data_IF_380760643631
#
_entry.id   IF_380760643631
#
_cell.length_a   1.000
_cell.length_b   1.000
_cell.length_c   1.000
_cell.angle_alpha   90.00
_cell.angle_beta   90.00
_cell.angle_gamma   90.00
#
_symmetry.space_group_name_H-M   'P 1'
#
loop_
_entity.id
_entity.type
_entity.pdbx_description
1 polymer ?
#
# COMPACT_ATOMS: atom_id res chain seq x y z
N UNK A 1 6.70 17.92 40.39
CA UNK A 1 5.12 17.54 39.71
C UNK A 1 5.35 17.48 38.29
N UNK A 2 5.25 17.04 37.81
CA UNK A 2 5.83 15.41 36.35
C UNK A 2 4.01 16.47 35.50
N UNK A 3 4.24 17.19 35.08
CA UNK A 3 3.16 18.01 33.56
C UNK A 3 2.89 16.50 32.58
N UNK A 4 1.37 16.06 33.04
CA UNK A 4 0.89 15.38 32.05
C UNK A 4 0.65 16.36 30.71
N UNK A 5 1.86 16.48 30.15
CA UNK A 5 1.28 16.44 28.82
C UNK A 5 0.43 15.42 27.79
N UNK A 6 -0.94 16.76 27.76
CA UNK A 6 -2.14 15.79 26.90
C UNK A 6 -1.46 15.66 25.46
N UNK A 7 -1.13 14.55 25.02
CA UNK A 7 -0.80 14.42 23.84
C UNK A 7 -2.42 13.88 22.97
N UNK A 8 -2.99 15.11 22.17
CA UNK A 8 -3.68 15.09 21.41
C UNK A 8 -3.41 14.59 19.65
N UNK A 9 -3.55 13.47 19.82
CA UNK A 9 -3.32 12.43 18.54
C UNK A 9 -4.19 13.37 17.02
N UNK A 10 -3.17 13.74 16.25
CA UNK A 10 -3.83 14.30 15.25
C UNK A 10 -4.40 12.72 14.51
N UNK A 11 -5.70 13.08 14.00
CA UNK A 11 -6.01 12.11 12.88
C UNK A 11 -5.19 11.29 11.73
N UNK A 12 -5.39 10.14 11.96
CA UNK A 12 -4.25 9.89 10.87
C UNK A 12 -4.55 10.71 9.39
N UNK A 13 -3.82 10.89 8.57
CA UNK A 13 -4.01 11.61 7.18
C UNK A 13 -4.41 11.02 6.21
N UNK A 14 -3.74 9.61 6.76
CA UNK A 14 -3.79 7.90 5.87
C UNK A 14 -4.34 6.99 6.56
N UNK A 15 -5.82 6.24 6.66
CA UNK A 15 -6.11 5.67 6.57
C UNK A 15 -5.74 4.97 5.92
N UNK A 16 -5.37 3.16 6.00
CA UNK A 16 -4.81 2.21 5.19
C UNK A 16 -5.75 2.11 4.51
N UNK A 17 -6.01 2.14 2.82
CA UNK A 17 -6.69 2.17 1.81
C UNK A 17 -7.54 0.65 2.02
N UNK A 18 -9.02 0.70 2.80
CA UNK A 18 -9.04 -0.97 3.25
C UNK A 18 -10.01 -1.40 2.19
N UNK A 19 -9.74 -0.89 0.60
CA UNK A 19 -9.72 -1.04 -0.86
C UNK A 19 -9.21 -0.83 -1.80
N UNK A 20 -8.57 -1.69 -1.28
CA UNK A 20 -7.26 -1.77 -2.55
C UNK A 20 -7.12 -2.80 -3.00
N UNK A 21 -6.94 -3.08 -4.12
CA UNK A 21 -6.16 -4.35 -5.11
C UNK A 21 -5.23 -3.73 -5.62
N UNK A 22 -4.51 -5.30 -6.23
CA UNK A 22 -2.99 -5.19 -6.75
C UNK A 22 -3.32 -6.43 -8.03
N UNK A 23 -2.73 -5.57 -9.08
CA UNK A 23 -2.97 -6.47 -10.50
C UNK A 23 -1.57 -6.58 -10.86
N UNK A 24 -1.18 -8.08 -10.56
CA UNK A 24 0.16 -8.81 -10.64
C UNK A 24 0.78 -8.91 -12.21
N UNK A 25 1.78 -8.89 -11.75
CA UNK A 25 2.76 -9.45 -13.39
C UNK A 25 1.91 -8.55 -14.77
N UNK A 26 1.50 -7.82 -14.62
CA UNK A 26 1.27 -6.46 -15.66
C UNK A 26 2.56 -6.48 -16.78
N UNK A 27 2.62 -6.31 -18.42
CA UNK A 27 3.34 -6.42 -19.05
C UNK A 27 4.10 -4.59 -19.21
N UNK A 28 5.30 -4.67 -18.92
CA UNK A 28 5.50 -2.82 -19.00
C UNK A 28 4.97 -2.33 -20.31
N UNK A 29 4.53 -2.98 -21.21
CA UNK A 29 4.06 -2.28 -22.31
C UNK A 29 3.01 -1.97 -22.45
N UNK A 30 1.96 -2.07 -21.51
CA UNK A 30 0.53 -2.38 -21.32
C UNK A 30 1.00 -0.88 -20.53
N UNK A 31 0.31 0.55 -20.74
CA UNK A 31 0.20 1.52 -19.85
C UNK A 31 -0.86 1.68 -18.89
N UNK A 32 -0.56 2.73 -17.87
CA UNK A 32 -1.37 2.91 -16.97
C UNK A 32 -2.74 3.39 -17.36
N UNK A 33 -2.78 4.31 -18.42
CA UNK A 33 -4.16 4.89 -19.26
C UNK A 33 -4.56 3.93 -20.02
N UNK A 34 -3.70 2.86 -20.73
CA UNK A 34 -5.31 2.26 -21.07
C UNK A 34 -5.35 0.66 -20.01
N UNK A 35 -4.97 0.45 -18.57
CA UNK A 35 -5.21 -0.27 -17.24
C UNK A 35 -6.24 0.73 -16.96
N UNK A 36 -6.24 2.02 -16.78
CA UNK A 36 -7.57 2.84 -16.54
C UNK A 36 -8.97 3.00 -17.16
N UNK A 37 -8.47 3.07 -18.38
CA UNK A 37 -9.27 2.59 -19.41
C UNK A 37 -10.49 1.67 -18.99
N UNK A 38 -9.92 0.26 -19.13
CA UNK A 38 -10.15 -0.66 -18.72
C UNK A 38 -10.69 -1.14 -17.86
N UNK A 39 -10.52 -0.39 -16.83
CA UNK A 39 -10.82 -0.88 -15.21
C UNK A 39 -12.12 0.47 -15.10
N UNK A 40 -12.46 1.25 -15.73
CA UNK A 40 -12.99 2.45 -15.84
C UNK A 40 -14.93 1.79 -16.64
N UNK A 41 -14.19 0.81 -17.56
CA UNK A 41 -15.59 0.19 -18.08
C UNK A 41 -16.01 -0.96 -17.19
N UNK A 42 -15.57 -1.16 -16.32
CA UNK A 42 -15.90 -1.88 -15.29
C UNK A 42 -16.87 -1.59 -14.19
N UNK A 43 -16.13 -0.54 -13.70
CA UNK A 43 -16.40 0.13 -12.15
C UNK A 43 -16.62 1.73 -12.23
N UNK A 44 -17.33 2.68 -11.98
CA UNK A 44 -17.68 3.90 -11.47
C UNK A 44 -16.56 4.38 -10.84
N UNK A 45 -15.87 3.69 -10.02
CA UNK A 45 -15.69 4.80 -8.66
C UNK A 45 -14.09 3.93 -8.33
N UNK A 46 -13.27 4.12 -9.50
CA UNK A 46 -11.85 4.14 -9.38
C UNK A 46 -11.33 5.33 -8.59
N UNK A 47 -10.68 5.35 -7.43
CA UNK A 47 -9.99 6.48 -6.68
C UNK A 47 -8.58 6.98 -7.18
N UNK A 48 -8.02 5.54 -7.35
CA UNK A 48 -6.48 5.68 -7.46
C UNK A 48 -6.05 4.69 -8.12
N UNK A 49 -5.10 4.79 -9.22
CA UNK A 49 -4.46 3.77 -10.15
C UNK A 49 -2.71 4.66 -10.11
N UNK A 50 -1.95 3.52 -9.31
CA UNK A 50 -0.41 3.36 -9.31
C UNK A 50 0.39 2.35 -9.38
N UNK A 51 1.67 2.28 -10.04
CA UNK A 51 2.73 1.80 -10.39
C UNK A 51 3.23 1.23 -8.73
N UNK A 52 3.13 0.36 -8.55
CA UNK A 52 4.38 -0.50 -6.91
C UNK A 52 5.31 -0.04 -7.27
N UNK A 53 6.14 0.50 -6.44
CA UNK A 53 7.68 1.18 -6.23
C UNK A 53 8.37 -0.04 -6.10
N UNK A 54 9.48 -0.54 -7.22
CA UNK A 54 10.36 -1.78 -6.31
C UNK A 54 9.51 -3.37 -6.99
N UNK A 55 8.24 -2.94 -7.80
CA UNK A 55 7.37 -4.09 -8.22
C UNK A 55 8.64 -4.51 -9.89
N UNK A 56 8.57 -3.34 -10.65
CA UNK A 56 9.43 -3.32 -12.03
C UNK A 56 10.37 -3.95 -11.93
N UNK A 57 10.25 -5.40 -13.10
CA UNK A 57 11.52 -6.11 -13.50
C UNK A 57 11.58 -5.67 -14.94
N UNK A 58 12.40 -6.53 -16.03
CA UNK A 58 12.75 -6.41 -17.19
C UNK A 58 10.96 -6.34 -18.22
N UNK A 59 10.55 -7.66 -17.48
CA UNK A 59 9.23 -7.83 -18.54
C UNK A 59 7.72 -7.07 -18.05
N UNK A 60 7.82 -7.17 -16.32
CA UNK A 60 6.54 -6.95 -15.77
C UNK A 60 6.80 -5.93 -14.57
N UNK A 61 5.49 -4.80 -14.56
CA UNK A 61 5.15 -4.73 -12.90
C UNK A 61 4.17 -4.71 -12.33
N UNK A 62 3.83 -4.25 -10.90
CA UNK A 62 2.36 -4.35 -10.38
C UNK A 62 2.01 -2.98 -10.37
N UNK A 63 0.65 -3.19 -10.55
CA UNK A 63 0.13 -1.95 -10.78
C UNK A 63 -1.23 -2.05 -9.26
N UNK A 64 -1.14 -1.15 -8.84
CA UNK A 64 -2.61 -0.92 -7.62
C UNK A 64 -3.93 0.05 -7.82
N UNK A 65 -4.83 -0.65 -7.46
CA UNK A 65 -6.17 0.30 -7.77
C UNK A 65 -6.72 0.18 -6.54
N UNK A 66 -7.59 1.52 -6.21
CA UNK A 66 -7.98 1.89 -5.43
C UNK A 66 -9.45 2.47 -5.54
N UNK A 67 -10.17 1.77 -5.02
CA UNK A 67 -11.84 1.71 -5.21
C UNK A 67 -12.57 1.93 -4.11
N UNK A 68 -13.51 3.01 -4.47
CA UNK A 68 -14.29 3.96 -3.16
C UNK A 68 -15.41 3.07 -2.85
N UNK A 69 -16.28 2.06 -4.02
CA UNK A 69 -17.41 1.25 -3.69
C UNK A 69 -17.19 -0.09 -3.02
N UNK A 70 -17.73 -0.86 -1.58
CA UNK A 70 -17.55 -1.93 -1.10
C UNK A 70 -17.68 -2.92 -2.45
N UNK A 71 -18.66 -2.32 -3.18
CA UNK A 71 -19.38 -3.66 -3.73
C UNK A 71 -18.56 -3.83 -5.47
N UNK A 72 -18.06 -2.91 -5.25
CA UNK A 72 -17.46 -2.84 -6.48
C UNK A 72 -15.98 -3.58 -6.61
N UNK A 73 -15.37 -3.55 -5.25
CA UNK A 73 -14.34 -4.14 -4.87
C UNK A 73 -14.30 -5.42 -4.64
N UNK A 74 -15.36 -6.03 -3.82
CA UNK A 74 -15.74 -7.33 -3.47
C UNK A 74 -16.04 -8.01 -5.07
N UNK A 75 -16.77 -7.17 -5.99
CA UNK A 75 -17.07 -7.48 -7.25
C UNK A 75 -15.83 -8.24 -8.25
N UNK A 76 -14.78 -7.17 -7.71
CA UNK A 76 -13.46 -7.14 -8.69
C UNK A 76 -12.44 -8.49 -8.12
N UNK A 77 -12.56 -8.97 -6.83
CA UNK A 77 -11.73 -9.33 -5.73
C UNK A 77 -12.11 -10.62 -6.19
N UNK A 78 -13.63 -11.02 -5.92
CA UNK A 78 -14.42 -12.49 -6.48
C UNK A 78 -14.19 -12.69 -7.86
N UNK A 79 -13.84 -12.15 -9.10
CA UNK A 79 -13.79 -11.91 -10.35
C UNK A 79 -11.98 -12.22 -10.24
N UNK A 80 -11.17 -11.64 -9.61
CA UNK A 80 -9.73 -12.35 -9.53
C UNK A 80 -9.13 -12.14 -11.08
N UNK A 81 -9.58 -12.11 -11.84
CA UNK A 81 -8.62 -11.15 -13.27
C UNK A 81 -9.13 -10.45 -13.91
N UNK A 82 -9.04 -9.74 -15.01
CA UNK A 82 -9.00 -8.75 -15.62
C UNK A 82 -8.21 -9.11 -17.35
N UNK A 83 -9.06 -9.01 -18.22
CA UNK A 83 -8.39 -8.83 -19.53
C UNK A 83 -8.08 -7.45 -19.70
N UNK A 84 -6.98 -7.33 -20.37
CA UNK A 84 -6.25 -5.94 -21.09
C UNK A 84 -5.36 -6.18 -21.81
N UNK A 85 -6.02 -4.93 -23.16
CA UNK A 85 -5.22 -5.65 -24.12
C UNK A 85 -5.04 -7.05 -24.76
N UNK A 86 -6.07 -7.92 -24.36
CA UNK A 86 -5.90 -9.78 -24.54
C UNK A 86 -5.53 -9.81 -23.68
N UNK A 87 -4.91 -9.51 -22.64
CA UNK A 87 -3.55 -10.47 -21.63
C UNK A 87 -4.52 -10.43 -20.31
N UNK A 88 -4.48 -11.48 -19.96
CA UNK A 88 -5.46 -11.91 -18.72
C UNK A 88 -4.56 -11.98 -17.34
N UNK A 89 -4.76 -10.65 -16.55
CA UNK A 89 -4.61 -9.87 -15.28
C UNK A 89 -4.26 -10.19 -14.14
N UNK A 90 -3.94 -10.75 -13.37
CA UNK A 90 -4.62 -11.45 -12.20
C UNK A 90 -4.62 -10.40 -10.92
N UNK A 91 -5.75 -10.05 -10.10
CA UNK A 91 -6.01 -9.54 -9.37
C UNK A 91 -6.08 -10.02 -8.04
N UNK A 92 -5.80 -9.43 -6.64
CA UNK A 92 -5.75 -10.15 -5.43
C UNK A 92 -5.77 -8.39 -4.83
N UNK A 93 -6.48 -8.94 -3.23
CA UNK A 93 -6.55 -8.27 -2.28
C UNK A 93 -4.71 -7.26 -2.28
N UNK A 94 -4.61 -5.52 -2.05
CA UNK A 94 -3.43 -5.34 -1.63
C UNK A 94 -3.38 -5.66 -0.37
N UNK A 95 -2.91 -6.22 0.47
CA UNK A 95 -2.19 -6.18 1.68
C UNK A 95 -0.39 -5.18 1.73
N UNK A 96 -0.96 -4.20 2.52
CA UNK A 96 0.16 -3.03 2.77
C UNK A 96 1.22 -3.79 3.72
N UNK A 97 2.48 -4.10 3.38
CA UNK A 97 3.55 -4.81 3.97
C UNK A 97 3.10 -3.68 5.64
N UNK A 98 3.18 -4.51 6.57
CA UNK A 98 3.21 -4.16 7.77
C UNK A 98 4.41 -3.13 8.66
N UNK A 99 4.02 -1.54 8.76
CA UNK A 99 5.15 -0.86 8.80
C UNK A 99 5.57 -1.29 9.95
N UNK A 100 6.80 -2.00 10.26
CA UNK A 100 7.25 -2.50 11.84
C UNK A 100 8.18 -1.14 11.83
N UNK A 101 7.10 -0.66 12.46
CA UNK A 101 8.10 1.06 13.41
C UNK A 101 9.47 0.32 14.27
N UNK A 102 10.29 0.10 13.57
CA UNK A 102 11.77 -0.66 13.52
C UNK A 102 11.95 0.76 14.38
N UNK A 103 12.82 1.57 15.96
CA UNK A 103 13.48 2.00 15.81
C UNK A 103 14.69 2.28 15.42
N UNK A 104 15.29 3.38 14.98
CA UNK A 104 16.20 2.92 14.35
C UNK A 104 17.99 3.43 15.14
N UNK A 105 18.00 3.35 16.70
CA UNK A 105 17.99 3.41 17.69
C UNK A 105 18.42 1.92 18.02
N UNK A 106 18.02 0.92 17.95
CA UNK A 106 18.23 -0.57 18.88
C UNK A 106 17.46 -1.06 18.40
N UNK A 107 17.09 -1.06 16.51
CA UNK A 107 16.34 -2.28 15.67
C UNK A 107 15.46 -2.90 16.37
N UNK A 108 14.70 -3.01 17.07
CA UNK A 108 13.54 -3.33 18.19
C UNK A 108 12.32 -2.50 17.39
N UNK A 109 11.22 -3.29 17.18
CA UNK A 109 9.75 -2.76 16.92
C UNK A 109 9.43 -2.43 18.32
N UNK A 110 8.29 -1.71 18.22
CA UNK A 110 7.11 -1.16 18.26
C UNK A 110 7.32 0.35 19.97
N UNK A 111 8.12 0.57 19.17
CA UNK A 111 8.66 2.17 19.87
C UNK A 111 9.04 3.19 19.03
N UNK A 112 9.21 4.47 19.16
CA UNK A 112 9.66 5.32 18.48
C UNK A 112 10.83 5.36 19.25
N UNK A 113 12.01 6.17 18.50
CA UNK A 113 13.45 6.47 18.68
C UNK A 113 13.52 7.40 19.83
N UNK A 114 12.90 8.13 20.17
CA UNK A 114 12.31 9.40 21.13
C UNK A 114 11.91 9.00 22.50
N UNK A 115 11.08 7.54 22.46
CA UNK A 115 11.70 6.31 23.75
C UNK A 115 11.86 5.67 23.99
N UNK A 116 13.15 5.00 23.03
CA UNK A 116 13.90 4.68 23.36
C UNK A 116 14.46 4.48 24.90
N UNK A 117 14.11 3.21 25.67
CA UNK A 117 14.71 3.00 27.14
C UNK A 117 16.66 2.23 26.87
N UNK A 118 16.69 2.43 25.68
CA UNK A 118 18.49 1.85 25.49
C UNK A 118 19.07 3.55 25.79
N UNK A 119 19.88 3.55 26.96
CA UNK A 119 20.74 4.53 27.54
C UNK A 119 21.72 4.49 26.51
N UNK A 120 22.35 5.54 25.42
CA UNK A 120 23.81 5.21 25.15
C UNK A 120 24.70 5.25 26.62
N UNK A 121 25.34 4.14 26.82
CA UNK A 121 26.36 4.03 27.45
C UNK A 121 27.99 3.92 26.47
N UNK A 122 27.75 5.49 25.98
CA UNK A 122 29.32 5.48 25.55
C UNK A 122 30.51 5.54 26.34
N UNK A 123 30.98 4.44 27.11
CA UNK A 123 32.25 4.36 27.87
C UNK A 123 32.45 2.81 27.99
N UNK A 124 32.75 2.46 26.57
CA UNK A 124 33.71 1.52 25.75
C UNK A 124 33.72 1.71 24.58
N UNK A 125 34.35 2.53 24.10
CA UNK A 125 35.56 2.34 22.80
C UNK A 125 36.71 3.80 23.37
#
# INVERSE_FOLDING_TARGET
>A
MVALTELSPSKPKHLPCKRSLIMKYVPNYITIDEIQSEVNLKIDTLFNIEELNGSKTTKNRHVRIEIKSQMEYEKLLKQGVMTIDGHLIEIYEFLAPPKLLLCSKCNEPGHLRKYCKLGYDLSSM
#
